data_IF_471023131116
#
_entry.id   IF_471023131116
#
_cell.length_a   1.000
_cell.length_b   1.000
_cell.length_c   1.000
_cell.angle_alpha   90.00
_cell.angle_beta   90.00
_cell.angle_gamma   90.00
#
_symmetry.space_group_name_H-M   'P 1'
#
loop_
_entity.id
_entity.type
_entity.pdbx_description
1 polymer ?
#
# COMPACT_ATOMS: atom_id res chain seq x y z
N UNK A 1 -60.09 5.86 -30.48
CA UNK A 1 -59.18 7.43 -29.55
C UNK A 1 -57.49 6.84 -29.64
N UNK A 2 -57.27 7.46 -30.69
CA UNK A 2 -56.16 7.21 -31.42
C UNK A 2 -54.72 7.52 -30.49
N UNK A 3 -54.29 6.70 -29.97
CA UNK A 3 -52.53 6.94 -29.51
C UNK A 3 -51.57 7.82 -30.73
N UNK A 4 -50.94 8.81 -30.22
CA UNK A 4 -49.80 9.37 -30.87
C UNK A 4 -48.70 8.75 -30.53
N UNK A 5 -47.56 8.05 -31.15
CA UNK A 5 -46.36 7.43 -31.14
C UNK A 5 -45.45 8.59 -31.11
N UNK A 6 -44.84 9.14 -30.15
CA UNK A 6 -43.50 9.79 -30.30
C UNK A 6 -42.54 9.93 -31.08
N UNK A 7 -41.63 10.62 -32.28
CA UNK A 7 -40.49 9.93 -32.50
C UNK A 7 -39.19 10.34 -31.79
N UNK A 8 -38.27 8.94 -32.09
CA UNK A 8 -37.47 8.68 -31.13
C UNK A 8 -36.52 9.82 -31.71
N UNK A 9 -35.97 10.61 -31.38
CA UNK A 9 -34.83 11.37 -31.90
C UNK A 9 -33.50 10.48 -31.92
N UNK A 10 -33.29 11.07 -33.37
CA UNK A 10 -31.69 10.20 -33.83
C UNK A 10 -30.72 10.84 -32.74
N UNK A 11 -29.84 9.99 -32.12
CA UNK A 11 -28.66 10.99 -31.43
C UNK A 11 -27.59 11.19 -32.66
N UNK A 12 -27.34 13.23 -32.11
CA UNK A 12 -26.83 13.58 -32.81
C UNK A 12 -25.47 12.45 -33.50
N UNK A 13 -25.34 12.59 -34.49
CA UNK A 13 -23.68 12.28 -35.09
C UNK A 13 -22.44 13.20 -34.53
N UNK A 14 -21.39 12.36 -33.95
CA UNK A 14 -20.39 13.17 -32.64
C UNK A 14 -19.10 13.55 -34.11
N UNK A 15 -19.03 14.65 -34.25
CA UNK A 15 -18.01 15.28 -35.44
C UNK A 15 -16.83 14.33 -34.88
N UNK A 16 -16.23 13.67 -36.27
CA UNK A 16 -15.47 13.39 -36.43
C UNK A 16 -14.02 13.83 -35.78
N UNK A 17 -12.80 13.48 -34.81
CA UNK A 17 -11.99 14.16 -34.85
C UNK A 17 -11.17 14.38 -35.91
N UNK A 18 -10.55 15.44 -36.78
CA UNK A 18 -9.84 15.67 -37.68
C UNK A 18 -8.14 15.07 -37.09
N UNK A 19 -8.19 14.62 -38.23
CA UNK A 19 -6.70 13.45 -38.10
C UNK A 19 -5.48 14.84 -37.70
N UNK A 20 -5.60 15.03 -36.60
CA UNK A 20 -3.53 15.64 -36.18
C UNK A 20 -2.55 14.80 -36.71
N UNK A 21 -2.11 14.87 -38.24
CA UNK A 21 -1.13 14.29 -38.44
C UNK A 21 0.25 14.79 -37.65
N UNK A 22 0.61 14.44 -36.82
CA UNK A 22 2.20 14.53 -35.48
C UNK A 22 2.87 13.98 -36.58
N UNK A 23 4.01 15.05 -36.43
CA UNK A 23 5.33 14.23 -37.69
C UNK A 23 5.89 13.51 -36.90
N UNK A 24 6.83 12.22 -37.47
CA UNK A 24 7.02 11.21 -36.50
C UNK A 24 8.59 11.08 -36.35
N UNK A 25 8.96 12.83 -36.30
CA UNK A 25 10.54 13.01 -35.92
C UNK A 25 11.43 12.31 -34.72
N UNK A 26 10.80 12.23 -34.29
CA UNK A 26 11.24 12.53 -32.10
C UNK A 26 10.89 11.22 -31.14
N UNK A 27 10.25 10.36 -31.76
CA UNK A 27 10.23 9.19 -30.81
C UNK A 27 11.07 8.11 -30.35
N UNK A 28 12.40 8.18 -31.27
CA UNK A 28 13.65 7.47 -30.99
C UNK A 28 14.41 7.42 -30.15
N UNK A 29 14.47 8.54 -29.57
CA UNK A 29 15.52 9.11 -28.30
C UNK A 29 15.13 9.02 -26.88
N UNK A 30 13.85 8.72 -27.41
CA UNK A 30 12.60 9.02 -25.71
C UNK A 30 12.93 7.26 -25.47
N UNK A 31 12.94 6.30 -26.31
CA UNK A 31 12.67 4.95 -25.94
C UNK A 31 14.01 4.26 -24.82
N UNK A 32 14.76 4.76 -24.80
CA UNK A 32 16.13 3.78 -24.24
C UNK A 32 16.00 4.03 -22.61
N UNK A 33 15.55 5.09 -22.10
CA UNK A 33 15.59 5.88 -20.45
C UNK A 33 14.48 4.49 -19.69
N UNK A 34 13.45 4.32 -20.93
CA UNK A 34 12.38 3.43 -20.11
C UNK A 34 11.83 1.99 -20.18
N UNK A 35 13.17 1.44 -20.28
CA UNK A 35 13.13 0.05 -20.98
C UNK A 35 13.14 -0.72 -19.22
N UNK A 36 13.53 0.01 -18.34
CA UNK A 36 13.03 -0.52 -16.92
C UNK A 36 11.51 -0.22 -16.29
N UNK A 37 10.91 0.51 -16.33
CA UNK A 37 9.41 0.92 -16.42
C UNK A 37 8.62 0.03 -17.05
N UNK A 38 7.78 -0.41 -16.21
CA UNK A 38 6.49 -1.67 -17.45
C UNK A 38 6.09 -0.85 -18.12
N UNK A 39 5.92 -1.67 -19.57
CA UNK A 39 5.09 -1.76 -20.75
C UNK A 39 4.74 -0.33 -20.55
N UNK A 40 4.89 0.54 -21.20
CA UNK A 40 4.08 2.39 -21.76
C UNK A 40 2.86 1.39 -22.50
N UNK A 41 1.92 2.01 -22.29
CA UNK A 41 0.47 2.01 -23.20
C UNK A 41 0.84 2.36 -24.58
N UNK A 42 0.66 1.80 -25.55
CA UNK A 42 1.00 2.05 -26.96
C UNK A 42 -0.37 2.66 -27.45
N UNK A 43 -1.40 2.90 -26.31
CA UNK A 43 -2.37 3.97 -26.60
C UNK A 43 -2.37 5.33 -26.42
N UNK A 44 -1.31 6.12 -25.42
CA UNK A 44 -0.66 7.15 -25.35
C UNK A 44 -0.09 7.42 -26.14
N UNK A 45 -0.87 8.59 -26.96
CA UNK A 45 0.38 9.36 -27.58
C UNK A 45 0.64 10.83 -26.66
N UNK A 46 -0.14 10.64 -26.04
CA UNK A 46 0.39 11.85 -24.44
C UNK A 46 1.50 11.99 -23.93
N UNK A 47 2.21 10.89 -23.82
CA UNK A 47 3.70 10.21 -23.63
C UNK A 47 5.32 11.21 -23.34
N UNK A 48 4.61 11.83 -24.46
CA UNK A 48 5.88 12.84 -24.92
C UNK A 48 5.54 14.32 -23.67
N UNK A 49 4.91 14.22 -23.28
CA UNK A 49 4.39 15.45 -22.21
C UNK A 49 3.55 15.09 -20.89
N UNK A 50 4.01 15.27 -19.80
CA UNK A 50 3.35 14.99 -18.28
C UNK A 50 2.13 15.81 -18.27
N UNK A 51 2.52 16.87 -19.01
CA UNK A 51 1.13 18.11 -18.59
C UNK A 51 0.29 17.96 -19.86
N UNK A 52 0.26 16.76 -20.78
CA UNK A 52 -0.27 16.68 -22.25
C UNK A 52 -1.64 15.86 -21.58
N UNK A 53 -1.78 15.07 -20.24
CA UNK A 53 -3.25 14.33 -19.93
C UNK A 53 -4.05 15.55 -20.07
N UNK A 54 -5.40 14.95 -20.50
CA UNK A 54 -7.08 15.74 -20.38
C UNK A 54 -7.28 15.77 -19.03
N UNK A 55 -7.19 15.08 -18.05
CA UNK A 55 -7.61 15.41 -16.77
C UNK A 55 -6.60 15.95 -15.93
N UNK A 56 -5.51 16.08 -16.15
CA UNK A 56 -4.74 16.30 -15.28
C UNK A 56 -3.24 16.55 -15.68
N UNK A 57 -2.37 15.99 -14.66
CA UNK A 57 -1.03 15.98 -15.08
C UNK A 57 -0.38 14.60 -14.49
N UNK A 58 0.44 13.85 -14.68
CA UNK A 58 0.69 12.50 -13.93
C UNK A 58 1.75 12.75 -13.16
N UNK A 59 1.54 12.40 -11.49
CA UNK A 59 2.06 13.08 -10.54
C UNK A 59 2.94 12.24 -10.15
N UNK A 60 3.60 12.26 -8.90
CA UNK A 60 5.00 10.75 -8.72
C UNK A 60 4.12 9.60 -8.20
N UNK A 61 4.43 8.49 -8.91
CA UNK A 61 4.19 7.09 -8.38
C UNK A 61 2.80 6.50 -9.34
N UNK A 62 2.86 6.95 -10.45
CA UNK A 62 1.30 7.04 -11.37
C UNK A 62 0.23 7.42 -10.78
N UNK A 63 0.19 8.47 -9.85
CA UNK A 63 -0.77 9.07 -9.33
C UNK A 63 -1.24 10.57 -10.21
N UNK A 64 -2.27 10.37 -10.60
CA UNK A 64 -3.22 11.64 -11.57
C UNK A 64 -4.06 12.52 -10.59
N UNK A 65 -2.88 13.39 -10.77
CA UNK A 65 -3.73 15.06 -10.09
C UNK A 65 -4.35 15.48 -10.93
N UNK A 66 -5.84 15.80 -10.58
CA UNK A 66 -6.82 16.43 -11.31
C UNK A 66 -6.38 17.88 -11.27
N UNK A 67 -7.19 18.14 -12.93
CA UNK A 67 -7.00 19.61 -13.45
C UNK A 67 -8.48 19.82 -13.82
N UNK A 68 -8.86 20.54 -12.84
CA UNK A 68 -10.50 20.75 -12.12
C UNK A 68 -10.79 21.74 -13.85
N UNK A 69 -9.98 22.72 -14.10
CA UNK A 69 -10.87 23.16 -15.75
C UNK A 69 -10.55 22.48 -16.73
N UNK A 70 -9.21 21.59 -17.23
CA UNK A 70 -9.66 20.92 -18.14
C UNK A 70 -10.92 19.81 -18.02
N UNK A 71 -10.94 19.29 -16.91
CA UNK A 71 -11.93 17.80 -16.63
C UNK A 71 -13.57 18.72 -16.99
N UNK A 72 -13.66 19.39 -16.54
CA UNK A 72 -15.01 20.32 -16.46
C UNK A 72 -14.82 20.71 -17.83
N UNK A 73 -14.41 21.00 -18.83
CA UNK A 73 -14.36 21.26 -20.36
C UNK A 73 -14.57 19.77 -21.36
N UNK A 74 -14.19 18.80 -20.28
CA UNK A 74 -14.61 17.50 -21.25
C UNK A 74 -15.56 16.73 -20.88
N UNK A 75 -16.39 17.56 -19.98
CA UNK A 75 -17.91 16.72 -19.54
C UNK A 75 -17.67 14.98 -18.91
N UNK A 76 -16.43 15.13 -17.96
CA UNK A 76 -16.50 13.95 -17.50
C UNK A 76 -17.64 13.40 -16.56
N UNK A 77 -17.48 12.30 -16.42
CA UNK A 77 -18.46 11.76 -15.57
C UNK A 77 -18.45 12.03 -13.66
N UNK A 78 -17.30 11.78 -13.67
CA UNK A 78 -16.83 11.92 -11.90
C UNK A 78 -17.47 13.97 -11.77
N UNK A 79 -17.69 14.77 -12.23
CA UNK A 79 -18.20 15.98 -12.51
C UNK A 79 -19.61 16.17 -12.61
N UNK A 80 -20.07 15.24 -12.61
CA UNK A 80 -21.88 15.16 -12.96
C UNK A 80 -22.42 14.91 -11.78
N UNK A 81 -21.17 13.86 -11.06
CA UNK A 81 -22.04 12.81 -10.31
C UNK A 81 -22.09 13.39 -8.70
N UNK A 82 -21.32 14.27 -8.48
CA UNK A 82 -20.78 15.03 -7.76
C UNK A 82 -21.18 16.25 -7.00
N UNK A 83 -21.45 17.10 -5.97
CA UNK A 83 -21.68 18.04 -5.70
C UNK A 83 -20.77 19.23 -5.12
N UNK A 84 -19.30 18.37 -4.75
CA UNK A 84 -18.12 18.85 -4.47
C UNK A 84 -16.90 17.76 -5.28
N UNK A 85 -17.30 17.38 -6.16
CA UNK A 85 -15.97 16.69 -6.90
C UNK A 85 -14.61 17.19 -6.78
N UNK A 86 -14.22 18.77 -6.39
CA UNK A 86 -12.35 19.10 -5.83
C UNK A 86 -12.83 18.32 -4.46
N UNK A 87 -13.23 18.73 -3.54
CA UNK A 87 -12.90 17.81 -2.57
C UNK A 87 -12.64 15.95 -2.58
N UNK A 88 -13.74 15.38 -3.56
CA UNK A 88 -13.88 13.71 -3.25
C UNK A 88 -11.95 13.58 -4.28
N UNK A 89 -11.87 14.35 -5.46
CA UNK A 89 -11.30 14.01 -6.24
C UNK A 89 -9.93 14.18 -5.26
N UNK A 90 -9.68 15.62 -5.00
CA UNK A 90 -8.71 15.53 -3.70
C UNK A 90 -8.05 14.48 -2.68
N UNK A 91 -9.29 14.19 -1.97
CA UNK A 91 -9.16 12.98 -1.01
C UNK A 91 -8.91 11.67 -1.34
N UNK A 92 -9.29 11.63 -2.39
CA UNK A 92 -8.84 9.76 -3.56
C UNK A 92 -7.28 10.32 -3.73
N UNK A 93 -6.71 11.24 -4.18
CA UNK A 93 -5.17 11.47 -4.26
C UNK A 93 -4.94 11.64 -3.02
N UNK A 94 -5.12 12.07 -2.07
CA UNK A 94 -4.29 12.03 -0.71
C UNK A 94 -4.79 10.86 -0.19
N UNK A 95 -5.51 9.76 0.22
CA UNK A 95 -5.56 8.54 0.32
C UNK A 95 -5.14 7.49 -0.43
N UNK A 96 -4.61 7.86 -2.03
CA UNK A 96 -3.59 6.86 -3.00
C UNK A 96 -2.08 6.96 -2.14
N UNK A 97 -1.88 8.22 -1.61
CA UNK A 97 -0.39 8.20 -0.88
C UNK A 97 -0.01 7.75 0.28
N UNK A 98 -1.39 7.47 1.55
CA UNK A 98 -1.73 7.41 2.79
C UNK A 98 -0.40 5.46 2.70
N UNK A 99 -0.79 4.55 1.76
CA UNK A 99 -0.33 3.53 1.97
C UNK A 99 1.76 3.76 1.71
N UNK A 100 2.11 4.62 1.15
CA UNK A 100 3.11 4.84 0.85
C UNK A 100 3.81 5.46 2.20
N UNK A 101 3.25 5.89 2.50
CA UNK A 101 3.82 7.23 3.88
C UNK A 101 3.45 5.76 4.90
N UNK A 102 2.59 5.09 5.01
CA UNK A 102 2.99 3.91 6.02
C UNK A 102 3.92 3.04 6.39
N UNK A 103 4.03 2.69 5.06
CA UNK A 103 5.15 2.03 4.02
C UNK A 103 6.47 2.26 4.56
N UNK A 104 6.85 3.84 3.79
CA UNK A 104 8.15 4.47 4.40
C UNK A 104 8.43 4.69 5.68
N UNK A 105 7.66 5.08 6.57
CA UNK A 105 7.25 5.13 7.86
C UNK A 105 7.59 3.45 8.85
N UNK A 106 7.33 2.65 8.43
CA UNK A 106 7.99 1.26 8.91
C UNK A 106 9.27 0.28 8.39
N UNK A 107 9.22 0.92 7.18
CA UNK A 107 10.51 0.57 6.91
C UNK A 107 11.97 2.07 7.59
N UNK A 108 11.47 3.21 7.47
CA UNK A 108 12.22 3.83 8.65
C UNK A 108 12.56 3.49 9.58
N UNK A 109 11.91 2.96 10.70
CA UNK A 109 11.77 2.57 11.98
C UNK A 109 12.51 1.45 11.56
N UNK A 110 12.23 0.47 10.74
CA UNK A 110 13.49 -0.77 10.86
C UNK A 110 14.87 -0.44 10.54
N UNK A 111 15.35 0.68 9.99
CA UNK A 111 16.33 0.71 9.68
C UNK A 111 16.83 1.63 10.68
N UNK A 112 16.04 2.85 11.06
CA UNK A 112 16.22 3.63 12.63
C UNK A 112 16.47 2.23 13.52
N UNK A 113 15.80 1.45 14.22
CA UNK A 113 15.98 0.23 14.84
C UNK A 113 17.70 -0.41 14.69
N UNK A 114 17.91 -1.00 13.22
CA UNK A 114 19.30 -1.53 13.09
C UNK A 114 20.11 -0.30 13.01
N UNK A 115 20.01 0.58 13.22
CA UNK A 115 21.14 1.57 13.60
C UNK A 115 21.71 1.95 14.88
N UNK A 116 20.47 2.05 15.98
CA UNK A 116 20.16 2.37 16.94
C UNK A 116 20.47 1.43 18.20
N UNK A 117 20.80 -0.06 17.95
CA UNK A 117 21.53 -1.33 17.89
C UNK A 117 22.71 -1.93 17.40
N UNK A 118 23.48 -1.11 17.50
CA UNK A 118 25.20 -2.33 17.14
C UNK A 118 24.89 -2.79 18.02
N UNK A 119 25.06 -4.72 17.73
CA UNK A 119 25.04 -5.80 18.37
C UNK A 119 26.46 -5.35 19.25
N UNK A 120 26.27 -5.60 20.54
CA UNK A 120 26.88 -5.60 21.41
C UNK A 120 28.03 -7.26 20.99
N UNK A 121 28.81 -6.77 20.56
CA UNK A 121 30.00 -8.11 20.10
C UNK A 121 30.77 -7.90 21.38
N UNK A 122 30.88 -7.47 22.70
CA UNK A 122 31.38 -7.22 23.63
C UNK A 122 30.97 -8.04 24.56
N UNK A 123 30.14 -9.63 24.66
CA UNK A 123 30.19 -10.37 25.22
C UNK A 123 30.99 -11.73 24.99
N UNK A 124 32.56 -11.19 24.63
CA UNK A 124 33.50 -11.91 24.85
C UNK A 124 34.24 -11.38 26.17
N UNK A 125 34.33 -12.28 27.12
CA UNK A 125 35.83 -12.08 28.45
C UNK A 125 35.18 -11.16 29.56
N UNK A 126 33.61 -11.75 30.25
CA UNK A 126 34.23 -12.03 31.69
C UNK A 126 33.12 -12.93 31.94
N UNK A 127 33.83 -14.33 32.08
CA UNK A 127 33.19 -15.54 32.75
C UNK A 127 34.02 -15.94 33.54
N UNK A 128 34.19 -15.21 34.93
CA UNK A 128 34.79 -15.93 35.75
C UNK A 128 33.84 -15.82 37.12
N UNK A 129 33.49 -16.88 37.35
CA UNK A 129 32.12 -16.94 38.48
C UNK A 129 31.81 -16.48 39.37
N UNK A 130 30.33 -16.91 39.16
CA UNK A 130 29.16 -16.25 40.11
C UNK A 130 27.69 -16.40 39.17
N UNK A 131 27.92 -17.47 38.43
CA UNK A 131 26.92 -17.53 37.36
C UNK A 131 25.76 -19.05 37.13
N UNK A 132 24.77 -18.67 38.19
CA UNK A 132 23.78 -19.99 38.36
C UNK A 132 22.45 -19.03 38.57
N UNK A 133 22.03 -17.99 39.04
CA UNK A 133 21.03 -17.81 39.42
C UNK A 133 20.49 -16.36 38.61
N UNK A 134 20.97 -15.80 38.14
CA UNK A 134 21.52 -14.42 37.29
C UNK A 134 21.25 -14.64 35.78
N UNK A 135 20.98 -16.04 35.25
CA UNK A 135 20.83 -16.56 33.58
C UNK A 135 19.54 -16.40 33.25
N UNK A 136 18.39 -16.44 34.05
CA UNK A 136 17.05 -16.38 33.64
C UNK A 136 16.49 -14.92 32.94
N UNK A 137 16.76 -14.13 33.62
CA UNK A 137 16.86 -12.59 33.04
C UNK A 137 17.19 -12.52 31.68
N UNK A 138 18.24 -12.44 31.40
CA UNK A 138 19.31 -12.37 29.98
C UNK A 138 18.54 -13.59 29.29
N UNK A 139 18.01 -14.19 29.56
CA UNK A 139 17.32 -14.89 28.29
C UNK A 139 15.83 -14.27 28.08
N UNK A 140 15.02 -13.96 28.98
CA UNK A 140 14.38 -12.96 28.66
C UNK A 140 14.17 -11.42 28.30
N UNK A 141 15.14 -11.28 28.36
CA UNK A 141 15.77 -9.71 27.72
C UNK A 141 16.03 -10.30 25.78
N UNK A 142 16.37 -11.46 25.32
CA UNK A 142 16.95 -12.39 24.46
C UNK A 142 15.85 -12.36 23.97
N UNK A 143 14.54 -12.97 24.43
CA UNK A 143 13.20 -13.43 23.80
C UNK A 143 12.34 -12.43 23.41
N UNK A 144 12.33 -11.51 24.26
CA UNK A 144 11.73 -10.17 23.83
C UNK A 144 12.29 -9.34 23.05
N UNK A 145 13.45 -9.30 22.27
CA UNK A 145 13.90 -8.47 21.43
C UNK A 145 13.87 -9.14 20.03
N UNK A 146 13.94 -10.66 19.89
CA UNK A 146 13.39 -11.40 19.21
C UNK A 146 12.24 -11.60 18.50
N UNK A 147 10.84 -10.97 19.19
CA UNK A 147 9.56 -10.87 19.08
C UNK A 147 9.16 -9.47 18.12
N UNK A 148 10.41 -8.53 18.43
CA UNK A 148 9.98 -7.00 18.38
C UNK A 148 10.10 -6.54 16.48
N UNK A 149 10.91 -7.62 16.25
CA UNK A 149 11.68 -7.24 14.54
C UNK A 149 10.81 -8.16 13.72
N UNK A 150 10.09 -9.19 13.58
CA UNK A 150 9.43 -10.03 12.88
C UNK A 150 7.96 -9.21 12.29
N UNK A 151 7.53 -8.51 12.94
CA UNK A 151 6.61 -8.02 12.82
C UNK A 151 6.59 -6.77 11.18
N UNK A 152 7.60 -5.72 11.31
CA UNK A 152 7.72 -4.88 10.47
C UNK A 152 8.31 -5.66 9.49
N UNK A 153 9.08 -6.80 9.51
CA UNK A 153 9.82 -7.28 8.34
C UNK A 153 8.62 -8.03 7.75
N UNK A 154 8.14 -8.85 8.04
CA UNK A 154 6.69 -9.28 7.69
C UNK A 154 6.08 -8.45 6.95
N UNK A 155 5.66 -6.68 7.65
CA UNK A 155 4.86 -5.58 6.64
C UNK A 155 5.76 -5.66 5.24
N UNK A 156 6.86 -5.09 5.73
CA UNK A 156 7.77 -5.33 4.61
C UNK A 156 7.83 -6.20 3.30
N UNK A 157 8.38 -7.15 3.96
CA UNK A 157 7.95 -8.59 2.85
C UNK A 157 7.02 -8.09 2.07
N UNK A 158 5.62 -8.20 2.96
CA UNK A 158 4.39 -8.59 1.65
C UNK A 158 4.40 -7.19 1.14
N UNK A 159 4.39 -6.33 1.53
CA UNK A 159 4.48 -4.63 0.52
C UNK A 159 5.22 -5.34 -0.88
N UNK A 160 6.50 -5.84 -0.34
CA UNK A 160 7.49 -6.00 -1.44
C UNK A 160 7.15 -7.09 -1.92
N UNK A 161 6.33 -7.87 -1.79
CA UNK A 161 5.34 -8.80 -2.78
C UNK A 161 4.61 -8.42 -3.25
N UNK A 162 3.56 -7.90 -2.58
CA UNK A 162 2.32 -6.98 -3.79
C UNK A 162 2.80 -6.05 -4.64
N UNK A 163 4.10 -5.54 -4.41
CA UNK A 163 4.90 -4.52 -5.30
C UNK A 163 5.12 -5.31 -6.84
N UNK A 164 5.97 -6.32 -6.20
CA UNK A 164 7.14 -7.20 -7.40
C UNK A 164 5.73 -8.18 -7.83
N UNK A 165 4.96 -8.81 -7.08
CA UNK A 165 3.66 -9.85 -7.73
C UNK A 165 2.97 -8.86 -9.21
N UNK A 166 2.47 -7.19 -8.58
CA UNK A 166 1.32 -6.66 -9.19
C UNK A 166 2.27 -6.28 -10.73
N UNK A 167 3.24 -5.91 -10.39
CA UNK A 167 4.31 -4.96 -11.23
C UNK A 167 4.77 -5.73 -12.19
N UNK A 168 5.68 -7.13 -11.81
CA UNK A 168 6.34 -8.23 -12.42
C UNK A 168 4.88 -8.82 -13.10
N UNK A 169 4.02 -9.84 -12.57
CA UNK A 169 3.73 -10.77 -13.18
C UNK A 169 2.07 -10.50 -13.21
N UNK A 170 0.90 -9.72 -12.76
CA UNK A 170 -0.06 -9.61 -12.99
C UNK A 170 -0.04 -8.63 -14.11
N UNK A 171 0.32 -7.11 -14.05
CA UNK A 171 0.49 -6.27 -15.47
C UNK A 171 1.09 -6.85 -16.35
N UNK A 172 1.87 -8.11 -16.31
CA UNK A 172 2.62 -8.46 -17.50
C UNK A 172 1.40 -9.79 -18.02
N UNK A 173 0.97 -10.35 -17.56
CA UNK A 173 -0.33 -11.44 -17.61
C UNK A 173 -1.55 -10.69 -18.15
N UNK A 174 -2.34 -10.09 -17.79
CA UNK A 174 -3.49 -9.38 -18.18
C UNK A 174 -3.31 -8.47 -19.01
N UNK A 175 -2.38 -7.62 -19.43
CA UNK A 175 -1.78 -6.57 -20.50
C UNK A 175 -2.91 -5.95 -20.71
N UNK A 176 -3.75 -5.59 -20.20
CA UNK A 176 -4.97 -4.88 -20.58
C UNK A 176 -5.14 -3.03 -20.87
N UNK A 177 -5.70 -2.74 -21.89
CA UNK A 177 -5.83 -1.52 -22.69
C UNK A 177 -5.95 -0.61 -20.95
N UNK A 178 -5.47 0.22 -21.08
CA UNK A 178 -6.58 1.41 -20.11
C UNK A 178 -7.28 2.23 -21.15
N UNK A 179 -8.40 2.35 -20.00
CA UNK A 179 -9.00 3.38 -20.70
C UNK A 179 -8.91 4.78 -21.53
N UNK A 180 -9.01 4.76 -22.85
CA UNK A 180 -8.84 6.30 -23.84
C UNK A 180 -8.94 7.43 -22.73
N UNK A 181 -7.91 8.26 -22.77
CA UNK A 181 -7.90 8.88 -21.81
C UNK A 181 -7.54 9.30 -20.30
N UNK A 182 -6.78 7.65 -19.86
CA UNK A 182 -5.98 7.72 -18.72
C UNK A 182 -5.14 8.22 -18.84
N UNK A 183 -4.49 9.20 -17.56
CA UNK A 183 -3.05 9.84 -17.51
C UNK A 183 -1.87 8.64 -17.17
N UNK A 184 -2.38 7.36 -16.78
CA UNK A 184 -1.30 6.58 -16.06
C UNK A 184 -1.03 5.64 -17.41
N UNK A 185 0.44 5.93 -17.11
CA UNK A 185 1.50 5.96 -18.40
C UNK A 185 1.26 4.53 -18.16
N UNK A 186 1.14 3.21 -16.84
CA UNK A 186 1.37 1.75 -16.96
C UNK A 186 0.33 1.36 -17.22
N UNK A 187 0.34 0.25 -18.53
CA UNK A 187 -0.72 -0.71 -18.70
C UNK A 187 -1.26 -1.68 -17.51
N UNK A 188 -2.07 -2.34 -17.64
CA UNK A 188 -2.47 -3.49 -16.91
C UNK A 188 -3.17 -3.26 -15.62
N UNK A 189 -3.95 -4.13 -15.42
CA UNK A 189 -4.87 -4.65 -13.84
C UNK A 189 -4.10 -5.86 -13.31
N UNK A 190 -4.34 -6.03 -11.57
CA UNK A 190 -5.30 -4.48 -11.39
C UNK A 190 -3.98 -3.23 -10.81
N UNK A 191 -4.42 -1.97 -10.39
CA UNK A 191 -4.13 -0.88 -9.72
C UNK A 191 -3.25 -1.02 -8.58
N UNK A 192 -1.94 -1.01 -8.92
CA UNK A 192 -1.01 -1.12 -7.90
C UNK A 192 -1.08 -0.14 -6.05
N UNK A 193 -1.70 1.25 -6.75
CA UNK A 193 -2.68 1.74 -5.37
C UNK A 193 -3.32 1.04 -4.47
N UNK A 194 -4.55 0.10 -5.44
CA UNK A 194 -5.63 -0.53 -5.20
C UNK A 194 -4.88 -1.31 -4.03
N UNK A 195 -4.10 -2.38 -4.41
CA UNK A 195 -3.36 -3.44 -4.50
C UNK A 195 -3.41 -3.16 -3.19
N UNK A 196 -2.17 -2.48 -3.24
CA UNK A 196 -1.50 -1.75 -2.02
C UNK A 196 -2.28 -1.33 -0.79
N UNK A 197 -3.32 -0.49 -1.41
CA UNK A 197 -4.41 0.05 -0.33
C UNK A 197 -5.15 -0.91 0.48
N UNK A 198 -5.86 -2.38 -0.37
CA UNK A 198 -5.98 -3.19 0.29
C UNK A 198 -5.08 -4.25 1.05
N UNK A 199 -4.17 -4.42 0.35
CA UNK A 199 -3.26 -5.60 1.14
C UNK A 199 -2.56 -4.65 2.38
N UNK A 200 -2.19 -3.44 2.56
CA UNK A 200 -2.36 -2.80 3.63
C UNK A 200 -3.38 -2.90 4.84
N UNK A 201 -4.83 -2.24 4.36
CA UNK A 201 -5.71 -2.44 5.32
C UNK A 201 -5.65 -3.58 5.74
N UNK A 202 -6.23 -5.08 4.97
CA UNK A 202 -5.90 -6.46 5.21
C UNK A 202 -4.96 -6.68 6.76
N UNK A 203 -3.51 -6.15 6.16
CA UNK A 203 -2.75 -6.51 7.19
C UNK A 203 -3.12 -5.86 8.51
N UNK A 204 -3.28 -4.48 8.66
CA UNK A 204 -3.63 -3.98 9.66
C UNK A 204 -5.03 -4.73 10.23
N UNK A 205 -5.83 -5.00 10.35
CA UNK A 205 -7.01 -6.15 10.42
C UNK A 205 -6.36 -7.04 10.90
N UNK A 206 -5.55 -7.76 10.53
CA UNK A 206 -5.18 -8.93 10.99
C UNK A 206 -3.87 -8.79 12.10
N UNK A 207 -3.29 -7.54 12.56
CA UNK A 207 -2.10 -7.15 13.57
C UNK A 207 -3.45 -6.61 14.46
N UNK A 208 -4.51 -6.40 14.38
CA UNK A 208 -5.62 -6.04 15.02
C UNK A 208 -6.05 -6.78 15.90
N UNK A 209 -6.78 -8.02 15.27
CA UNK A 209 -7.36 -9.37 15.13
C UNK A 209 -6.45 -10.27 16.39
N UNK A 210 -4.95 -10.19 16.01
CA UNK A 210 -4.14 -10.77 16.78
C UNK A 210 -3.79 -10.65 18.09
N UNK A 211 -3.92 -9.29 18.43
CA UNK A 211 -4.06 -8.32 19.14
C UNK A 211 -5.20 -8.60 20.13
N UNK A 212 -6.38 -8.44 19.83
CA UNK A 212 -7.49 -8.66 20.59
C UNK A 212 -7.95 -9.88 20.65
N UNK A 213 -7.18 -11.15 20.18
CA UNK A 213 -7.54 -12.28 20.61
C UNK A 213 -6.53 -12.93 22.41
N UNK A 214 -7.83 -12.81 23.23
CA UNK A 214 -6.64 -13.16 24.61
C UNK A 214 -6.01 -14.37 24.51
N UNK A 215 -4.94 -14.29 24.98
CA UNK A 215 -4.04 -15.48 25.15
C UNK A 215 -4.60 -16.34 25.84
N UNK A 216 -5.23 -18.15 25.10
CA UNK A 216 -5.73 -19.10 26.30
C UNK A 216 -5.40 -19.96 27.07
N UNK A 217 -4.38 -18.96 27.34
CA UNK A 217 -3.19 -19.99 28.21
C UNK A 217 -2.94 -18.81 29.71
N UNK A 218 -3.70 -17.74 30.04
CA UNK A 218 -3.12 -16.73 31.10
C UNK A 218 -4.35 -17.22 31.96
N UNK A 219 -5.46 -17.78 31.86
CA UNK A 219 -6.22 -17.28 32.79
C UNK A 219 -6.42 -19.26 33.42
N UNK A 220 -5.40 -20.25 32.89
CA UNK A 220 -4.83 -21.29 33.73
C UNK A 220 -4.49 -21.47 34.77
N UNK A 221 -3.59 -20.60 34.65
CA UNK A 221 -2.43 -19.73 35.95
C UNK A 221 -3.14 -19.49 36.65
N UNK A 222 -4.06 -18.63 36.83
CA UNK A 222 -4.60 -17.79 38.01
C UNK A 222 -6.04 -18.89 38.26
N UNK A 223 -6.57 -19.76 37.87
CA UNK A 223 -6.88 -21.17 38.60
C UNK A 223 -6.36 -21.57 38.84
N UNK A 224 -5.13 -22.26 38.71
CA UNK A 224 -4.20 -23.26 39.12
C UNK A 224 -3.25 -22.69 40.60
N UNK A 225 -2.99 -21.35 40.79
CA UNK A 225 -2.67 -20.80 42.15
C UNK A 225 -3.36 -20.72 43.41
N UNK A 226 -4.57 -20.90 43.05
CA UNK A 226 -6.12 -21.00 44.10
C UNK A 226 -5.50 -22.30 44.75
N UNK A 227 -5.29 -23.50 44.26
CA UNK A 227 -5.24 -24.85 44.59
C UNK A 227 -4.10 -25.20 45.43
N UNK A 228 -3.00 -24.21 45.40
CA UNK A 228 -2.09 -24.22 47.08
C UNK A 228 -2.57 -24.55 47.83
N UNK A 229 -3.03 -25.37 48.52
CA UNK A 229 -3.66 -25.58 49.79
C UNK A 229 -2.39 -24.51 50.78
N UNK A 230 -3.14 -23.36 51.30
CA UNK A 230 -2.62 -23.42 52.22
C UNK A 230 -1.69 -24.21 53.50
N UNK A 231 -0.87 -24.39 53.50
CA UNK A 231 0.07 -25.24 54.67
C UNK A 231 -0.58 -24.62 55.79
N UNK A 232 -1.36 -25.19 56.86
CA UNK A 232 -1.60 -25.05 57.47
C UNK A 232 -0.70 -25.69 58.51
N UNK A 233 0.45 -24.98 59.52
CA UNK A 233 1.88 -25.32 59.58
C UNK A 233 2.22 -24.66 60.31
N UNK A 234 2.23 -22.82 60.08
CA UNK A 234 3.60 -21.87 60.56
C UNK A 234 3.03 -21.65 61.76
N UNK A 235 2.56 -22.24 63.19
CA UNK A 235 1.96 -22.20 64.18
C UNK A 235 3.31 -22.93 65.27
N UNK A 236 4.33 -22.15 65.32
CA UNK A 236 5.85 -22.45 65.92
C UNK A 236 6.35 -21.46 66.51
N UNK A 237 6.75 -20.31 67.48
CA UNK A 237 6.49 -21.16 68.88
C UNK A 237 7.10 -19.82 69.35
N UNK A 238 6.08 -20.01 70.80
CA UNK A 238 6.94 -18.90 72.33
C UNK A 238 5.89 -19.72 73.31
#
# INVERSE_FOLDING_TARGET
>A
SSACAEPLARPARRPRPGGMHHGNGSAAAATAVWAGYGSICASHNWVGRFDACPYGWAGPGDVTWPNYGKAKRLHAVVYEEFDNPAAFLWLCVVWSYVPYFVSTLALLKLLCWRSIWPFPTCCARLHSRGQAERQDERSFAYLRMRRHGTKELCYVLLLGSIVGSNELCFKRLAASPRPEMSCLLSCGMPSSHSALAIGTLVLGLLDFARRCTPRKGSTLYLAETRRLPREPGALRAR
#
